data_IF_381136613489
#
_entry.id   IF_381136613489
#
_cell.length_a   1.000
_cell.length_b   1.000
_cell.length_c   1.000
_cell.angle_alpha   90.00
_cell.angle_beta   90.00
_cell.angle_gamma   90.00
#
_symmetry.space_group_name_H-M   'P 1'
#
loop_
_entity.id
_entity.type
_entity.pdbx_description
1 polymer ?
#
# COMPACT_ATOMS: atom_id res chain seq x y z
N UNK A 1 27.27 8.11 -7.93
CA UNK A 1 26.82 8.42 -7.25
C UNK A 1 25.40 8.56 -8.22
N UNK A 2 24.60 7.33 -8.67
CA UNK A 2 23.43 7.72 -9.69
C UNK A 2 22.25 7.98 -8.89
N UNK A 3 22.23 9.71 -9.73
CA UNK A 3 21.05 10.87 -9.90
C UNK A 3 20.00 9.86 -9.80
N UNK A 4 19.00 9.12 -8.50
CA UNK A 4 18.04 8.42 -8.89
C UNK A 4 16.50 9.47 -9.69
N UNK A 5 15.97 9.13 -10.43
CA UNK A 5 15.02 9.93 -11.30
C UNK A 5 13.37 9.02 -10.58
N UNK A 6 13.09 9.45 -9.51
CA UNK A 6 11.74 8.98 -8.91
C UNK A 6 10.87 9.93 -9.35
N UNK A 7 9.95 8.76 -9.98
CA UNK A 7 8.48 9.42 -10.32
C UNK A 7 7.41 9.71 -9.40
N UNK A 8 6.50 9.78 -8.86
CA UNK A 8 5.11 10.23 -8.61
C UNK A 8 4.10 10.18 -9.76
N UNK A 9 3.31 8.91 -9.64
CA UNK A 9 1.94 8.77 -10.36
C UNK A 9 0.91 9.20 -9.38
N UNK A 10 0.04 10.50 -10.12
CA UNK A 10 -1.15 10.71 -9.58
C UNK A 10 -2.30 9.89 -10.83
N UNK A 11 -3.15 9.35 -10.21
CA UNK A 11 -4.51 9.11 -10.85
C UNK A 11 -5.66 9.68 -10.54
N UNK A 12 -6.32 9.78 -11.16
CA UNK A 12 -7.86 11.05 -10.86
C UNK A 12 -9.01 10.06 -11.83
N UNK A 13 -9.56 9.94 -11.08
CA UNK A 13 -11.11 9.17 -11.49
C UNK A 13 -11.16 7.90 -12.27
N UNK A 14 -12.44 7.48 -12.43
CA UNK A 14 -12.18 6.14 -12.41
C UNK A 14 -11.25 5.51 -13.86
N UNK A 15 -11.89 5.99 -14.68
CA UNK A 15 -10.97 5.48 -16.00
C UNK A 15 -9.51 5.50 -15.73
N UNK A 16 -9.28 6.41 -15.14
CA UNK A 16 -7.40 6.62 -14.79
C UNK A 16 -7.28 5.35 -14.22
N UNK A 17 -7.80 5.42 -12.87
CA UNK A 17 -8.04 3.77 -11.81
C UNK A 17 -8.28 2.92 -12.50
N UNK A 18 -8.55 2.70 -13.58
CA UNK A 18 -9.06 1.33 -14.10
C UNK A 18 -7.74 0.77 -14.80
N UNK A 19 -6.72 2.00 -15.69
CA UNK A 19 -6.12 1.84 -16.43
C UNK A 19 -4.86 1.65 -15.61
N UNK A 20 -4.91 2.43 -14.69
CA UNK A 20 -3.67 2.61 -13.55
C UNK A 20 -3.67 1.07 -12.69
N UNK A 21 -4.56 0.27 -12.01
CA UNK A 21 -4.66 -0.61 -11.69
C UNK A 21 -3.58 -2.09 -12.57
N UNK A 22 -4.24 -2.04 -13.81
CA UNK A 22 -3.54 -2.67 -14.48
C UNK A 22 -2.00 -2.44 -14.82
N UNK A 23 -1.67 -1.20 -15.20
CA UNK A 23 -0.59 -0.76 -15.30
C UNK A 23 0.61 -1.48 -14.07
N UNK A 24 0.40 -1.16 -12.85
CA UNK A 24 0.56 -1.24 -11.77
C UNK A 24 0.70 -3.31 -11.49
N UNK A 25 -0.26 -3.37 -11.81
CA UNK A 25 -0.06 -5.25 -11.84
C UNK A 25 1.04 -5.66 -12.88
N UNK A 26 0.87 -4.82 -14.05
CA UNK A 26 2.45 -5.09 -14.67
C UNK A 26 3.90 -5.09 -14.75
N UNK A 27 3.36 -3.52 -14.06
CA UNK A 27 4.72 -3.58 -12.95
C UNK A 27 5.20 -4.70 -11.88
N UNK A 28 4.23 -4.90 -10.98
CA UNK A 28 4.63 -5.75 -10.09
C UNK A 28 4.66 -6.81 -10.44
N UNK A 29 4.59 -7.67 -11.36
CA UNK A 29 4.79 -8.81 -12.29
C UNK A 29 6.05 -9.04 -13.02
N UNK A 30 6.78 -7.82 -13.06
CA UNK A 30 8.40 -7.80 -13.61
C UNK A 30 8.78 -7.97 -12.60
N UNK A 31 8.78 -7.52 -11.40
CA UNK A 31 9.89 -8.06 -10.32
C UNK A 31 10.31 -9.34 -10.16
N UNK A 32 11.48 -9.51 -10.24
CA UNK A 32 12.48 -11.01 -9.88
C UNK A 32 12.97 -11.04 -8.46
N UNK A 33 12.12 -12.20 -8.09
CA UNK A 33 12.61 -11.66 -6.27
C UNK A 33 13.29 -13.65 -6.51
N UNK A 34 14.01 -13.67 -7.19
CA UNK A 34 15.23 -15.41 -7.24
C UNK A 34 16.38 -14.57 -7.24
N UNK A 35 17.25 -14.83 -5.82
CA UNK A 35 18.41 -14.71 -5.75
C UNK A 35 19.59 -14.78 -6.93
N UNK A 36 19.07 -15.63 -7.54
CA UNK A 36 20.46 -16.04 -8.68
C UNK A 36 19.87 -15.74 -9.66
N UNK A 37 19.46 -14.83 -10.03
CA UNK A 37 19.40 -14.24 -11.38
C UNK A 37 20.06 -13.13 -11.83
N UNK A 38 21.14 -13.81 -12.65
CA UNK A 38 21.89 -13.44 -13.39
C UNK A 38 21.71 -12.55 -14.44
N UNK A 39 20.27 -12.43 -14.66
CA UNK A 39 19.22 -12.00 -15.71
C UNK A 39 19.40 -10.25 -15.37
N UNK A 40 19.93 -8.92 -16.15
CA UNK A 40 19.72 -7.71 -16.51
C UNK A 40 18.22 -7.22 -16.27
N UNK A 41 17.91 -6.95 -15.04
CA UNK A 41 16.71 -6.54 -15.16
C UNK A 41 16.15 -5.08 -16.31
N UNK A 42 15.67 -5.57 -17.45
CA UNK A 42 15.64 -4.09 -18.33
C UNK A 42 14.76 -3.28 -17.75
N UNK A 43 13.95 -3.27 -16.56
CA UNK A 43 13.46 -1.63 -15.67
C UNK A 43 13.78 -1.79 -13.92
N UNK A 44 14.05 -0.39 -14.03
CA UNK A 44 15.00 0.22 -12.70
C UNK A 44 13.48 0.29 -12.20
N UNK A 45 13.27 -0.70 -11.21
CA UNK A 45 12.25 -0.54 -9.79
C UNK A 45 11.98 0.38 -9.16
N UNK A 46 13.22 1.05 -9.07
CA UNK A 46 13.71 2.32 -7.67
C UNK A 46 12.84 3.61 -8.53
N UNK A 47 12.57 3.66 -9.56
CA UNK A 47 12.37 4.72 -10.16
C UNK A 47 10.45 5.19 -9.67
N UNK A 48 10.00 3.95 -9.90
CA UNK A 48 8.18 4.03 -9.82
C UNK A 48 8.07 3.23 -8.31
N UNK A 49 8.76 2.49 -7.96
CA UNK A 49 8.57 2.17 -6.51
C UNK A 49 9.28 2.98 -5.47
N UNK A 50 9.04 2.91 -4.26
CA UNK A 50 10.06 2.67 -3.14
C UNK A 50 10.18 1.54 -2.63
N UNK A 51 11.27 1.35 -2.06
CA UNK A 51 11.64 0.07 -1.09
C UNK A 51 11.43 0.85 0.22
N UNK A 52 10.95 -0.44 1.16
CA UNK A 52 11.16 0.02 2.45
C UNK A 52 11.55 -1.69 3.39
N UNK A 53 11.27 -1.64 4.64
CA UNK A 53 11.81 -2.59 5.32
C UNK A 53 9.98 -2.29 5.97
N UNK A 54 9.42 -3.82 6.43
CA UNK A 54 8.72 -4.09 7.40
C UNK A 54 9.33 -4.29 8.61
N UNK A 55 8.31 -4.53 9.95
CA UNK A 55 8.74 -5.45 11.10
C UNK A 55 9.45 -6.39 11.12
N UNK A 56 9.16 -7.08 10.07
CA UNK A 56 10.15 -8.46 10.31
C UNK A 56 11.54 -8.13 9.40
N UNK A 57 11.85 -7.16 9.40
CA UNK A 57 12.82 -7.14 8.49
C UNK A 57 12.95 -7.28 6.68
N UNK A 58 11.64 -7.42 6.46
CA UNK A 58 11.65 -8.10 5.27
C UNK A 58 11.48 -6.74 3.73
N UNK A 59 12.18 -6.77 2.87
CA UNK A 59 12.22 -5.98 2.13
C UNK A 59 10.62 -6.05 1.26
N UNK A 60 10.45 -4.83 1.19
CA UNK A 60 8.82 -4.25 0.52
C UNK A 60 9.39 -3.12 -0.35
N UNK A 61 8.44 -3.14 -1.53
CA UNK A 61 8.64 -2.60 -2.50
C UNK A 61 6.90 -1.99 -2.72
N UNK A 62 7.31 -0.27 -2.35
CA UNK A 62 5.35 -0.01 -2.01
C UNK A 62 5.47 1.06 -3.71
N UNK A 63 4.57 1.22 -4.87
CA UNK A 63 4.08 2.00 -5.97
C UNK A 63 4.30 3.40 -5.45
N UNK A 64 4.99 4.31 -6.00
CA UNK A 64 5.30 5.81 -6.09
C UNK A 64 3.86 6.00 -6.40
N UNK A 65 2.63 5.84 -6.04
CA UNK A 65 1.41 6.65 -6.75
C UNK A 65 0.21 7.36 -5.62
N UNK A 66 -0.09 7.93 -6.47
CA UNK A 66 -1.77 8.91 -5.47
C UNK A 66 -2.80 8.59 -6.36
N UNK A 67 -3.86 8.13 -5.87
CA UNK A 67 -5.01 7.47 -6.08
C UNK A 67 -6.27 8.55 -5.59
N UNK A 68 -6.79 9.02 -6.77
CA UNK A 68 -7.48 10.30 -6.17
C UNK A 68 -9.39 9.60 -7.31
N UNK A 69 -10.18 9.22 -5.99
CA UNK A 69 -11.69 9.01 -7.17
C UNK A 69 -12.55 9.27 -6.05
N UNK A 70 -13.99 9.44 -6.27
CA UNK A 70 -15.17 9.40 -5.09
C UNK A 70 -15.44 7.93 -4.44
N UNK A 71 -15.47 8.17 -2.85
CA UNK A 71 -15.44 7.28 -2.29
C UNK A 71 -16.43 6.00 -2.73
N UNK A 72 -17.25 6.56 -3.52
CA UNK A 72 -17.93 5.37 -4.15
C UNK A 72 -16.92 4.34 -4.68
N UNK A 73 -15.90 4.54 -6.01
CA UNK A 73 -15.20 3.56 -6.34
C UNK A 73 -13.47 3.22 -5.78
N UNK A 74 -13.85 4.12 -4.37
CA UNK A 74 -12.40 3.45 -3.91
C UNK A 74 -12.95 2.09 -2.66
N UNK A 75 -14.06 1.85 -2.62
CA UNK A 75 -14.50 0.78 -1.85
C UNK A 75 -13.95 -0.63 -1.77
N UNK A 76 -13.08 -0.73 -2.82
CA UNK A 76 -12.68 -2.11 -2.75
C UNK A 76 -11.06 -2.17 -2.03
N UNK A 77 -10.40 -1.09 -2.54
CA UNK A 77 -9.30 -0.04 -1.17
C UNK A 77 -9.37 -0.08 0.00
N UNK A 78 -8.54 -1.27 0.75
CA UNK A 78 -8.60 -0.90 1.95
C UNK A 78 -7.66 0.88 2.94
N UNK A 79 -8.32 1.25 3.45
CA UNK A 79 -8.21 2.52 4.51
C UNK A 79 -6.69 2.51 4.95
N UNK A 80 -6.03 1.31 5.23
CA UNK A 80 -5.07 1.11 5.94
C UNK A 80 -4.35 -0.30 5.16
N UNK A 81 -3.39 -0.22 5.03
CA UNK A 81 -1.94 -0.73 4.21
C UNK A 81 -1.29 -1.67 5.43
N UNK A 82 -1.94 -2.46 5.57
CA UNK A 82 -1.33 -3.60 6.31
C UNK A 82 0.32 -4.13 6.75
N UNK A 83 0.78 -3.80 5.29
CA UNK A 83 2.24 -4.23 5.22
C UNK A 83 2.98 -3.48 6.35
N UNK A 84 2.85 -2.04 7.41
CA UNK A 84 3.90 -1.62 8.14
C UNK A 84 2.85 -1.64 9.48
N UNK A 85 1.51 -2.22 9.41
CA UNK A 85 1.03 -2.45 11.19
C UNK A 85 1.60 -3.38 11.99
N UNK A 86 1.95 -2.43 13.60
CA UNK A 86 2.59 -3.35 14.25
C UNK A 86 2.20 -4.55 14.96
N UNK A 87 2.57 -5.32 15.18
CA UNK A 87 1.67 -6.65 15.50
C UNK A 87 0.84 -6.11 17.21
N UNK A 88 1.02 -5.12 17.49
CA UNK A 88 0.57 -4.82 18.92
C UNK A 88 -0.50 -3.64 18.54
N UNK A 89 -0.50 -3.04 17.36
CA UNK A 89 -1.79 -2.28 16.59
C UNK A 89 -2.98 -2.94 16.78
N UNK A 90 -3.09 -4.64 16.08
CA UNK A 90 -3.99 -5.47 16.53
C UNK A 90 -4.58 -5.72 17.83
N UNK A 91 -3.67 -5.41 19.12
CA UNK A 91 -3.76 -5.77 20.08
C UNK A 91 -4.64 -4.75 20.86
N UNK A 92 -5.81 -4.88 21.72
CA UNK A 92 -6.30 -3.61 21.92
C UNK A 92 -5.64 -3.87 23.75
N UNK A 93 -4.84 -3.67 23.60
CA UNK A 93 -4.18 -3.95 25.23
C UNK A 93 -4.82 -2.72 25.68
N UNK A 94 -5.96 -2.45 26.20
CA UNK A 94 -5.93 -1.48 27.01
C UNK A 94 -4.92 -1.96 28.41
N UNK A 95 -4.38 -0.50 28.81
CA UNK A 95 -3.14 -0.20 30.13
C UNK A 95 -4.04 -0.62 31.30
N UNK A 96 -5.64 -1.06 31.52
CA UNK A 96 -6.01 -1.42 32.65
C UNK A 96 -6.36 -2.27 32.30
N UNK A 97 -6.39 -2.94 34.48
CA UNK A 97 -5.77 -4.23 34.61
C UNK A 97 -7.24 -4.60 35.26
N UNK A 98 -8.22 -4.07 34.91
CA UNK A 98 -9.80 -4.51 35.43
C UNK A 98 -10.61 -4.84 34.46
N UNK A 99 -12.08 -5.64 34.70
CA UNK A 99 -13.10 -5.90 34.13
C UNK A 99 -13.03 -4.79 32.80
N UNK A 100 -12.66 -5.31 31.53
CA UNK A 100 -12.70 -4.04 30.01
C UNK A 100 -14.07 -5.10 29.36
N UNK A 101 -14.86 -4.34 28.92
CA UNK A 101 -15.70 -4.57 28.07
C UNK A 101 -15.81 -3.75 26.74
N UNK A 102 -15.08 -4.63 26.05
CA UNK A 102 -14.61 -3.77 24.47
C UNK A 102 -16.06 -3.91 23.51
N UNK A 103 -16.83 -2.75 23.61
CA UNK A 103 -17.51 -2.72 22.50
C UNK A 103 -17.07 -2.46 21.55
N UNK A 104 -16.80 -2.72 20.14
CA UNK A 104 -16.43 -2.86 18.79
C UNK A 104 -18.19 -2.02 18.43
N UNK A 105 -18.21 -0.64 17.77
CA UNK A 105 -19.05 -0.08 16.86
C UNK A 105 -18.69 -0.18 15.38
N UNK A 106 -19.57 -0.65 14.43
CA UNK A 106 -19.47 0.03 12.97
C UNK A 106 -19.32 1.31 12.80
N UNK A 107 -18.24 1.83 12.29
CA UNK A 107 -18.30 3.03 11.59
C UNK A 107 -19.23 3.66 11.14
N UNK A 108 -19.97 4.87 12.02
CA UNK A 108 -21.30 5.27 11.31
C UNK A 108 -20.85 6.05 9.66
N UNK A 109 -21.96 6.08 9.33
CA UNK A 109 -21.81 5.84 7.58
C UNK A 109 -21.86 8.22 7.53
N UNK A 110 -20.84 8.88 7.04
CA UNK A 110 -21.52 9.84 7.40
C UNK A 110 -22.79 10.41 6.46
N UNK A 111 -23.48 11.24 6.88
CA UNK A 111 -24.55 11.77 6.26
C UNK A 111 -24.34 12.63 5.52
N UNK A 112 -25.08 12.02 4.11
CA UNK A 112 -24.76 12.78 2.67
C UNK A 112 -26.22 14.09 3.22
N UNK A 113 -25.95 15.10 2.60
CA UNK A 113 -26.74 16.33 2.92
C UNK A 113 -27.24 16.54 1.34
#
# INVERSE_FOLDING_TARGET
MSSSKEIVTIQVGNFANFIGTHWWNIQESSFCYTPDSSIPLDINHDVMFREGQNFRGEVTYTPRVLVVDLPENLRSIREECPLYRSADEDKTDAPWEGALEVIRKTRQEKTHF
#
